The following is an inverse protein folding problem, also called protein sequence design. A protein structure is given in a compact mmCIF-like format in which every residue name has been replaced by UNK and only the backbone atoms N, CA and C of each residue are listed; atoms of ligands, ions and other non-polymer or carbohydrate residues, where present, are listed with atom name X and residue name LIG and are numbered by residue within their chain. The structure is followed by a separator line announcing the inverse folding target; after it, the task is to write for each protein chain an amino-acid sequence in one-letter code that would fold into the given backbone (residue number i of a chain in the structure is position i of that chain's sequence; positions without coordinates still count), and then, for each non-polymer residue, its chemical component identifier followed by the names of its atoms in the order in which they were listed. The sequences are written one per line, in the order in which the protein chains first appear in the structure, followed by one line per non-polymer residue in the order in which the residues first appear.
data_IF_197455258222
#
_entry.id   IF_197455258222
#
_cell.length_a   1.000
_cell.length_b   1.000
_cell.length_c   1.000
_cell.angle_alpha   90.00
_cell.angle_beta   90.00
_cell.angle_gamma   90.00
#
_symmetry.space_group_name_H-M   'P 1'
#
loop_
_entity.id
_entity.type
_entity.pdbx_description
1 polymer ?
#
# COMPACT_ATOMS: atom_id res chain seq x y z
N UNK A 1 -8.53 -1.34 -22.65
CA UNK A 1 -9.38 -1.65 -21.27
C UNK A 1 -9.06 -0.77 -20.13
N UNK A 2 -7.65 -0.84 -19.77
CA UNK A 2 -7.00 -0.14 -18.41
C UNK A 2 -7.23 1.25 -18.57
N UNK A 3 -6.68 1.77 -19.67
CA UNK A 3 -7.11 3.21 -19.95
C UNK A 3 -8.64 3.48 -20.24
N UNK A 4 -9.52 2.25 -21.11
CA UNK A 4 -10.85 3.07 -21.32
C UNK A 4 -11.51 3.49 -20.34
N UNK A 5 -11.58 2.11 -19.66
CA UNK A 5 -11.94 1.83 -17.92
C UNK A 5 -11.91 3.28 -17.03
N UNK A 6 -10.17 4.11 -16.93
CA UNK A 6 -9.45 4.95 -16.53
C UNK A 6 -10.22 6.22 -16.82
N UNK A 7 -10.63 6.00 -18.15
CA UNK A 7 -10.97 7.72 -18.54
C UNK A 7 -12.56 7.70 -18.91
N UNK A 8 -13.31 6.47 -18.52
CA UNK A 8 -14.50 6.32 -18.41
C UNK A 8 -15.01 7.08 -16.62
N UNK A 9 -13.72 6.64 -15.93
CA UNK A 9 -13.58 7.31 -14.44
C UNK A 9 -13.20 8.62 -13.90
N UNK A 10 -12.84 9.04 -15.64
CA UNK A 10 -12.57 10.81 -15.46
C UNK A 10 -10.97 10.96 -15.37
N UNK A 11 -10.64 9.98 -15.69
CA UNK A 11 -8.66 9.95 -15.40
C UNK A 11 -8.62 10.67 -16.70
N UNK A 12 -7.39 11.74 -16.40
CA UNK A 12 -6.68 12.21 -17.54
C UNK A 12 -4.92 12.03 -17.03
N UNK A 13 -4.75 11.42 -16.53
CA UNK A 13 -2.92 10.85 -16.08
C UNK A 13 -3.43 10.04 -15.43
N UNK A 14 -2.58 9.06 -15.45
CA UNK A 14 -2.18 7.76 -14.57
C UNK A 14 -0.68 8.25 -13.86
N UNK A 15 -0.41 7.37 -12.50
CA UNK A 15 0.88 7.27 -11.83
C UNK A 15 1.32 5.79 -11.71
N UNK A 16 2.50 5.56 -11.95
CA UNK A 16 2.85 4.14 -10.67
C UNK A 16 3.27 4.92 -9.42
N UNK A 17 2.55 4.02 -8.67
CA UNK A 17 2.43 3.88 -7.46
C UNK A 17 3.49 2.85 -6.43
N UNK A 18 4.62 3.12 -5.87
CA UNK A 18 5.38 2.28 -5.03
C UNK A 18 5.91 2.79 -3.85
N UNK A 19 6.60 1.65 -2.99
CA UNK A 19 7.17 2.06 -1.74
C UNK A 19 8.25 1.76 -1.87
N UNK A 20 9.29 2.38 -1.90
CA UNK A 20 10.65 2.62 -1.86
C UNK A 20 11.27 1.78 -0.37
N UNK A 21 12.32 1.61 0.03
CA UNK A 21 12.79 1.24 0.99
C UNK A 21 13.18 2.08 2.03
N UNK A 22 12.96 3.87 1.97
CA UNK A 22 12.86 5.09 2.62
C UNK A 22 11.63 4.94 3.41
N UNK A 23 10.82 4.10 3.21
CA UNK A 23 9.62 4.14 3.81
C UNK A 23 8.49 4.85 3.59
N UNK A 24 9.03 6.07 2.62
CA UNK A 24 7.68 6.46 1.82
C UNK A 24 7.17 6.26 0.87
N UNK A 25 5.78 6.21 0.83
CA UNK A 25 5.44 6.17 -0.62
C UNK A 25 6.08 7.05 -1.97
N UNK A 26 5.78 6.61 -2.68
CA UNK A 26 6.38 7.23 -4.22
C UNK A 26 5.46 7.08 -5.38
N UNK A 27 5.53 8.14 -6.24
CA UNK A 27 4.43 8.30 -7.09
C UNK A 27 5.30 9.15 -8.32
N UNK A 28 4.82 8.48 -9.71
CA UNK A 28 5.40 9.24 -10.81
C UNK A 28 4.54 9.22 -11.69
N UNK A 29 3.56 10.32 -12.00
CA UNK A 29 2.49 10.74 -12.50
C UNK A 29 3.06 10.75 -13.94
N UNK A 30 2.16 10.37 -15.40
CA UNK A 30 2.29 10.63 -16.33
C UNK A 30 1.19 10.92 -17.07
N UNK A 31 1.24 11.18 -18.14
CA UNK A 31 -0.41 11.88 -19.21
C UNK A 31 -0.32 10.54 -20.21
N UNK A 32 -1.71 10.48 -20.56
CA UNK A 32 -1.86 9.38 -21.50
C UNK A 32 -1.22 10.19 -22.78
N UNK A 33 -0.94 11.22 -22.82
CA UNK A 33 -0.42 11.83 -23.89
C UNK A 33 0.87 11.52 -24.46
N UNK A 34 0.88 11.16 -25.89
CA UNK A 34 1.90 10.63 -26.52
C UNK A 34 2.15 11.55 -28.06
N UNK A 35 3.07 10.99 -28.81
CA UNK A 35 3.51 11.69 -29.97
C UNK A 35 3.43 10.35 -30.85
N UNK A 36 2.70 10.58 -32.20
CA UNK A 36 2.75 9.77 -33.42
C UNK A 36 4.12 9.49 -33.88
N UNK A 37 5.12 10.33 -33.66
CA UNK A 37 6.07 10.56 -34.10
C UNK A 37 6.23 11.31 -35.51
N UNK A 38 5.13 12.29 -36.05
CA UNK A 38 5.13 13.14 -36.90
C UNK A 38 4.65 14.35 -36.83
N UNK A 39 4.86 14.40 -35.20
CA UNK A 39 4.27 15.44 -34.47
C UNK A 39 2.75 15.77 -34.07
N UNK A 40 1.91 14.54 -34.34
CA UNK A 40 0.59 14.90 -33.80
C UNK A 40 0.39 14.53 -32.03
N UNK A 41 -0.32 14.89 -31.57
CA UNK A 41 -0.27 14.29 -30.32
C UNK A 41 -1.26 13.47 -30.01
N UNK A 42 -1.34 12.25 -29.51
CA UNK A 42 -2.11 11.14 -29.61
C UNK A 42 -2.05 10.80 -28.02
N UNK A 43 -3.49 10.00 -27.79
CA UNK A 43 -3.25 9.08 -26.67
C UNK A 43 -3.35 7.98 -26.49
N UNK A 44 -2.31 7.85 -25.93
CA UNK A 44 -1.76 6.41 -26.29
C UNK A 44 -1.35 5.66 -24.22
N UNK A 45 -1.43 4.55 -24.46
CA UNK A 45 -1.42 3.83 -23.18
C UNK A 45 -1.02 2.40 -22.94
N UNK A 46 0.35 1.90 -23.42
CA UNK A 46 0.72 0.94 -24.22
C UNK A 46 1.10 0.03 -23.17
N UNK A 47 1.37 -1.16 -23.07
CA UNK A 47 2.29 -2.17 -22.44
C UNK A 47 3.66 -1.57 -21.58
N UNK A 48 4.06 -1.19 -22.46
CA UNK A 48 5.34 -0.34 -22.03
C UNK A 48 5.10 0.74 -20.98
N UNK A 49 3.80 1.50 -20.89
CA UNK A 49 3.42 2.39 -19.69
C UNK A 49 3.30 1.56 -18.42
N UNK A 50 3.31 0.20 -18.68
CA UNK A 50 3.51 -0.71 -17.46
C UNK A 50 4.67 -1.22 -16.79
N UNK A 51 5.69 -0.47 -17.49
CA UNK A 51 6.94 -1.22 -16.89
C UNK A 51 7.63 0.33 -17.54
N UNK A 52 8.36 1.21 -16.51
CA UNK A 52 9.16 2.49 -16.77
C UNK A 52 10.55 2.75 -16.06
N UNK A 53 11.18 2.86 -16.17
CA UNK A 53 12.61 3.33 -15.63
C UNK A 53 12.28 4.29 -14.75
N UNK A 54 12.43 4.50 -13.42
CA UNK A 54 12.63 5.08 -12.38
C UNK A 54 13.76 5.86 -12.01
N UNK A 55 13.91 7.73 -11.32
CA UNK A 55 15.02 7.76 -11.15
C UNK A 55 16.24 7.16 -10.23
N UNK A 56 16.89 7.29 -10.22
CA UNK A 56 18.61 7.04 -9.83
C UNK A 56 17.70 6.73 -8.01
N UNK A 57 17.74 5.50 -7.69
CA UNK A 57 18.15 4.51 -6.35
C UNK A 57 19.43 5.28 -5.22
N UNK A 58 20.14 6.42 -5.52
CA UNK A 58 21.08 7.29 -5.01
C UNK A 58 20.55 7.40 -3.68
N UNK A 59 19.28 8.08 -3.11
CA UNK A 59 18.59 8.46 -2.20
C UNK A 59 18.29 7.31 -1.29
N UNK A 60 18.82 6.15 -1.66
CA UNK A 60 18.36 5.11 -0.62
C UNK A 60 19.11 5.12 0.14
N UNK A 61 19.25 5.07 2.07
CA UNK A 61 20.17 4.46 3.21
C UNK A 61 20.95 3.48 3.25
N UNK A 62 20.49 2.71 1.92
CA UNK A 62 21.31 1.22 1.95
C UNK A 62 22.37 1.17 1.12
N UNK A 63 23.00 2.72 1.32
CA UNK A 63 24.40 2.82 0.28
C UNK A 63 24.67 2.47 -1.05
N UNK A 64 23.43 2.33 -1.28
CA UNK A 64 23.14 2.81 -2.95
C UNK A 64 23.70 3.36 -3.99
N UNK A 65 25.20 3.76 -3.44
CA UNK A 65 26.34 4.11 -4.69
C UNK A 65 26.29 2.96 -5.81
N UNK A 66 26.97 2.09 -4.91
CA UNK A 66 27.17 0.74 -5.67
C UNK A 66 25.65 0.66 -6.44
N UNK A 67 24.34 0.24 -6.23
CA UNK A 67 23.40 0.18 -7.27
C UNK A 67 22.87 1.14 -7.94
N UNK A 68 23.48 2.50 -7.10
CA UNK A 68 23.09 3.52 -8.30
C UNK A 68 23.78 3.64 -9.54
N UNK A 69 24.81 3.56 -9.28
CA UNK A 69 26.01 3.61 -10.20
C UNK A 69 25.74 2.54 -11.60
N UNK A 70 24.56 1.25 -11.36
CA UNK A 70 25.06 -0.13 -12.10
C UNK A 70 23.43 -0.43 -12.51
N UNK A 71 22.86 0.46 -11.72
CA UNK A 71 20.99 0.68 -11.58
C UNK A 71 20.45 1.41 -11.44
N UNK A 72 19.34 1.68 -12.79
CA UNK A 72 18.18 2.71 -12.37
C UNK A 72 17.11 2.13 -11.90
N UNK A 73 16.34 2.13 -10.62
CA UNK A 73 15.08 1.17 -10.67
C UNK A 73 13.91 1.63 -11.63
N UNK A 74 13.60 0.17 -11.76
CA UNK A 74 12.25 0.11 -12.65
C UNK A 74 10.87 -0.13 -11.69
N UNK A 75 9.83 0.49 -12.25
CA UNK A 75 8.85 -0.23 -11.78
C UNK A 75 8.09 -0.86 -12.34
N UNK A 76 7.42 -2.34 -12.22
CA UNK A 76 6.42 -2.81 -12.68
C UNK A 76 5.22 -3.21 -12.04
N UNK A 77 4.57 -2.82 -13.02
CA UNK A 77 2.84 -3.14 -12.45
C UNK A 77 2.42 -4.48 -11.64
N UNK A 78 2.50 -4.43 -10.73
CA UNK A 78 2.16 -5.51 -9.49
C UNK A 78 0.46 -5.93 -10.03
N UNK A 79 0.08 -7.17 -10.92
CA UNK A 79 -0.82 -7.60 -11.05
C UNK A 79 -1.81 -8.28 -10.07
N UNK A 80 -1.09 -8.42 -8.94
CA UNK A 80 -1.51 -9.13 -7.74
C UNK A 80 -2.37 -7.78 -6.68
N UNK A 81 -2.21 -6.50 -7.08
CA UNK A 81 -2.58 -4.91 -6.22
C UNK A 81 -3.92 -4.64 -7.48
N UNK A 82 -4.99 -4.06 -7.06
CA UNK A 82 -5.52 -3.33 -7.51
C UNK A 82 -5.14 -1.95 -8.20
N UNK A 83 -5.56 -1.70 -9.63
CA UNK A 83 -5.22 -0.17 -10.06
C UNK A 83 -6.50 0.24 -9.92
N UNK A 84 -6.83 1.99 -9.05
CA UNK A 84 -7.41 2.91 -8.97
C UNK A 84 -7.54 4.05 -8.77
N UNK A 85 -8.40 4.77 -9.15
CA UNK A 85 -8.58 6.22 -9.54
C UNK A 85 -8.49 6.87 -7.81
N UNK A 86 -7.69 7.48 -7.72
CA UNK A 86 -7.34 9.00 -6.90
C UNK A 86 -8.39 10.48 -7.72
N UNK A 87 -9.33 10.71 -6.98
CA UNK A 87 -9.89 11.65 -7.09
C UNK A 87 -9.23 12.93 -6.69
N UNK A 88 -8.94 14.00 -8.16
CA UNK A 88 -8.37 15.14 -7.51
C UNK A 88 -8.90 16.38 -8.07
N UNK A 89 -9.67 17.64 -7.55
CA UNK A 89 -10.44 18.52 -8.09
C UNK A 89 -9.94 18.74 -9.47
N UNK A 90 -8.72 18.78 -10.00
CA UNK A 90 -8.00 19.63 -11.29
C UNK A 90 -8.24 17.70 -12.05
N UNK A 91 -8.10 17.02 -11.92
CA UNK A 91 -8.26 15.48 -13.13
C UNK A 91 -7.84 14.85 -11.85
N UNK A 92 -8.93 13.23 -12.57
CA UNK A 92 -8.72 12.54 -11.79
C UNK A 92 -7.05 11.50 -12.32
N UNK A 93 -6.70 10.73 -11.76
CA UNK A 93 -5.48 9.95 -11.66
C UNK A 93 -5.69 8.50 -11.85
N UNK A 94 -5.41 7.82 -12.65
CA UNK A 94 -5.11 6.18 -12.32
C UNK A 94 -3.86 5.83 -11.66
N UNK A 95 -4.30 5.50 -10.92
CA UNK A 95 -3.10 4.70 -9.99
C UNK A 95 -2.76 3.19 -9.94
N UNK A 96 -1.36 2.81 -10.39
CA UNK A 96 -1.30 1.70 -10.51
C UNK A 96 0.03 1.20 -9.72
N UNK A 97 -0.56 0.20 -8.89
CA UNK A 97 0.45 -0.37 -7.73
C UNK A 97 1.87 -0.93 -8.77
N UNK A 98 2.97 -0.75 -8.16
CA UNK A 98 4.04 -1.21 -8.68
C UNK A 98 4.99 -2.09 -7.50
N UNK A 99 5.66 -2.42 -8.29
CA UNK A 99 6.66 -3.10 -7.71
C UNK A 99 8.16 -2.32 -8.11
N UNK A 100 9.22 -2.34 -7.44
CA UNK A 100 10.47 -1.36 -7.44
C UNK A 100 11.48 -2.35 -7.33
N UNK A 101 12.45 -2.64 -8.62
CA UNK A 101 13.45 -3.38 -8.60
C UNK A 101 14.72 -2.55 -9.30
N UNK A 102 15.75 -3.19 -9.02
CA UNK A 102 17.25 -2.89 -9.52
C UNK A 102 17.20 -3.55 -11.48
N UNK A 103 17.90 -2.88 -12.45
CA UNK A 103 18.09 -3.85 -13.28
C UNK A 103 18.43 -5.53 -13.57
N UNK A 104 19.77 -5.61 -11.78
CA UNK A 104 19.60 -6.87 -12.05
C UNK A 104 18.53 -7.63 -10.87
N UNK A 105 17.59 -7.11 -10.52
CA UNK A 105 16.20 -7.62 -9.97
C UNK A 105 16.38 -7.50 -8.45
N UNK A 106 17.73 -6.37 -7.82
CA UNK A 106 17.53 -6.28 -6.31
C UNK A 106 16.14 -5.75 -6.01
N UNK A 107 15.42 -6.05 -4.99
CA UNK A 107 14.39 -5.63 -4.29
C UNK A 107 14.98 -4.12 -4.17
N UNK A 108 13.89 -2.86 -4.58
CA UNK A 108 14.16 -2.01 -3.66
C UNK A 108 12.89 -1.26 -3.21
N UNK A 109 12.29 -1.94 -2.76
CA UNK A 109 10.83 -2.01 -1.92
C UNK A 109 10.55 -2.83 -1.63
N UNK A 110 9.55 -2.66 -0.32
CA UNK A 110 9.32 -3.82 0.72
C UNK A 110 8.06 -4.60 0.12
N UNK A 111 7.50 -4.19 -1.38
CA UNK A 111 7.10 -5.13 -2.18
C UNK A 111 7.27 -6.64 -2.81
N UNK A 112 8.63 -6.37 -3.24
CA UNK A 112 9.09 -7.20 -4.02
C UNK A 112 9.46 -8.56 -2.76
N UNK A 113 9.97 -8.54 -1.68
CA UNK A 113 10.57 -9.69 -1.07
C UNK A 113 8.99 -10.30 -0.59
N UNK A 114 7.85 -9.49 -0.51
CA UNK A 114 7.12 -10.56 -0.23
C UNK A 114 6.48 -11.22 -1.34
N UNK A 115 6.25 -10.48 -2.43
CA UNK A 115 5.57 -11.26 -3.48
C UNK A 115 6.64 -12.60 -4.10
N UNK A 116 8.06 -12.33 -3.64
CA UNK A 116 8.96 -13.66 -4.19
C UNK A 116 8.83 -14.51 -2.85
N UNK A 117 8.52 -14.06 -1.38
CA UNK A 117 8.22 -15.31 -1.02
C UNK A 117 6.82 -16.12 -0.89
N UNK A 118 5.69 -15.54 -1.48
CA UNK A 118 4.76 -16.07 -1.70
C UNK A 118 4.65 -17.22 -2.92
N UNK A 119 5.77 -16.99 -3.61
CA UNK A 119 6.03 -17.38 -4.85
C UNK A 119 6.39 -18.82 -4.26
N UNK A 120 7.96 -18.75 -3.71
CA UNK A 120 8.31 -19.72 -3.04
C UNK A 120 7.47 -20.53 -1.91
N UNK A 121 6.80 -19.85 -0.92
CA UNK A 121 5.91 -21.10 -0.11
C UNK A 121 4.96 -21.49 -1.15
N UNK A 122 4.09 -20.68 -2.01
CA UNK A 122 3.45 -21.69 -2.85
C UNK A 122 3.87 -22.98 -3.68
N UNK A 123 5.37 -23.13 -4.15
CA UNK A 123 5.97 -24.51 -4.59
C UNK A 123 6.02 -25.03 -3.56
N UNK A 124 6.15 -24.84 -2.55
CA UNK A 124 6.19 -25.49 -1.35
C UNK A 124 5.38 -26.71 -0.69
N UNK A 125 4.36 -25.42 -0.46
CA UNK A 125 3.11 -26.09 -0.33
C UNK A 125 2.20 -26.44 -1.33
N UNK A 126 2.48 -26.59 -2.27
CA UNK A 126 2.22 -27.38 -3.80
C UNK A 126 2.71 -28.94 -3.63
N UNK A 127 3.81 -28.96 -3.49
CA UNK A 127 4.59 -30.42 -2.89
C UNK A 127 4.26 -31.43 -1.75
N UNK A 128 3.83 -30.28 -0.60
CA UNK A 128 3.17 -30.97 0.63
C UNK A 128 1.59 -31.45 0.24
N UNK A 129 1.16 -30.58 -0.64
CA UNK A 129 0.07 -31.05 -0.68
C UNK A 129 -0.38 -32.46 -1.50
N UNK A 130 0.68 -32.32 -2.29
CA UNK A 130 0.52 -33.95 -3.46
C UNK A 130 0.95 -35.21 -2.48
N UNK A 131 1.88 -34.61 -1.38
CA UNK A 131 1.63 -35.99 -0.53
C UNK A 131 0.78 -36.31 0.18
N UNK A 132 -0.06 -35.28 0.38
CA UNK A 132 -1.16 -35.59 1.03
C UNK A 132 -2.43 -36.39 0.02
N UNK A 133 -2.28 -36.39 -1.14
CA UNK A 133 -3.02 -36.91 -2.14
C UNK A 133 -4.17 -36.01 -2.76
N UNK A 134 -3.90 -34.76 -2.90
CA UNK A 134 -4.62 -33.59 -3.32
C UNK A 134 -3.36 -33.62 -4.93
N UNK A 135 -3.70 -34.17 -6.09
CA UNK A 135 -3.52 -34.53 -7.48
C UNK A 135 -3.44 -32.73 -7.92
N UNK A 136 -3.90 -31.96 -8.07
CA UNK A 136 -3.90 -30.82 -8.54
C UNK A 136 -4.31 -29.46 -7.73
N UNK A 137 -2.94 -29.65 -6.75
CA UNK A 137 -3.41 -28.47 -5.89
C UNK A 137 -3.52 -27.34 -6.35
N UNK A 138 -4.66 -25.81 -6.38
CA UNK A 138 -4.89 -24.77 -6.58
C UNK A 138 -3.92 -23.78 -6.37
N UNK A 139 -3.33 -22.46 -6.46
CA UNK A 139 -2.30 -22.04 -5.66
C UNK A 139 -2.85 -21.64 -4.43
N UNK A 140 -1.44 -21.81 -3.42
CA UNK A 140 -1.79 -21.26 -1.99
C UNK A 140 -1.19 -20.41 -2.05
N UNK A 141 -1.35 -19.66 -1.27
CA UNK A 141 -1.27 -18.05 -0.49
C UNK A 141 -1.08 -18.12 0.72
N UNK A 142 -0.12 -17.96 1.64
CA UNK A 142 -0.61 -17.10 3.04
C UNK A 142 -1.25 -16.15 2.79
N UNK A 143 -2.40 -15.34 4.16
CA UNK A 143 -2.81 -14.86 4.53
C UNK A 143 -2.39 -14.05 5.63
N UNK A 144 -2.02 -12.51 5.32
CA UNK A 144 -1.58 -12.00 6.06
C UNK A 144 -2.25 -10.95 6.17
N UNK A 145 -2.69 -10.50 7.26
CA UNK A 145 -3.50 -8.88 7.71
C UNK A 145 -2.68 -8.05 8.59
N UNK A 146 -2.93 -6.80 8.06
CA UNK A 146 -2.55 -5.75 8.59
C UNK A 146 -3.02 -4.93 9.33
N UNK A 147 -2.81 -4.86 10.83
CA UNK A 147 -3.47 -4.26 11.98
C UNK A 147 -3.22 -2.94 12.24
N UNK A 148 -3.73 -1.73 12.41
CA UNK A 148 -3.64 -0.41 12.10
C UNK A 148 -3.69 0.09 13.55
N UNK A 149 -2.63 0.04 14.32
CA UNK A 149 -2.82 0.63 16.13
C UNK A 149 -2.33 1.84 16.04
N UNK A 150 -3.32 2.51 16.95
CA UNK A 150 -2.94 4.17 16.60
C UNK A 150 -3.43 5.20 17.91
N UNK A 151 -3.01 6.43 18.03
CA UNK A 151 -3.63 6.95 19.38
C UNK A 151 -3.80 8.53 18.43
N UNK A 152 -5.59 8.15 18.71
CA UNK A 152 -6.19 9.94 18.51
C UNK A 152 -6.00 10.79 19.21
N UNK A 153 -5.40 12.00 18.52
CA UNK A 153 -4.83 13.25 19.26
C UNK A 153 -5.41 14.52 18.40
N UNK A 154 -5.75 15.15 19.62
CA UNK A 154 -6.67 16.59 19.42
C UNK A 154 -4.67 17.30 18.26
N UNK A 155 -5.52 17.80 17.08
CA UNK A 155 -5.29 18.48 16.28
C UNK A 155 -4.06 19.72 16.37
N UNK A 156 -4.59 20.25 17.43
CA UNK A 156 -4.39 21.61 18.13
C UNK A 156 -3.23 21.14 18.93
N UNK A 157 -3.39 20.19 19.58
CA UNK A 157 -1.88 19.58 20.50
C UNK A 157 -0.90 18.93 19.41
N UNK A 158 -1.28 18.60 17.99
CA UNK A 158 0.04 18.16 17.54
C UNK A 158 0.54 18.84 16.90
N UNK A 159 0.28 19.99 16.88
CA UNK A 159 0.37 21.40 16.30
C UNK A 159 1.48 22.32 17.43
N UNK A 160 1.05 21.97 18.59
CA UNK A 160 1.74 22.41 19.89
C UNK A 160 3.30 21.71 19.98
N UNK A 161 3.08 20.23 19.34
CA UNK A 161 4.49 19.27 19.66
C UNK A 161 5.62 19.54 18.46
N UNK A 162 6.56 20.11 18.91
CA UNK A 162 7.42 20.06 17.85
C UNK A 162 7.94 18.87 17.53
N UNK A 163 8.40 17.91 17.93
CA UNK A 163 8.56 16.12 17.53
C UNK A 163 8.03 15.43 16.84
N UNK A 164 6.44 15.93 17.36
CA UNK A 164 5.31 15.32 16.83
C UNK A 164 5.36 16.16 15.03
N UNK A 165 5.17 17.31 15.15
CA UNK A 165 5.13 17.60 13.74
C UNK A 165 6.50 17.81 13.05
N UNK A 166 7.86 17.75 13.60
CA UNK A 166 8.90 17.32 12.64
C UNK A 166 8.94 16.14 11.79
N UNK A 167 8.83 15.18 13.22
CA UNK A 167 8.90 13.85 12.99
C UNK A 167 8.09 12.66 12.70
N UNK A 168 7.17 13.04 12.83
CA UNK A 168 5.67 12.40 12.98
C UNK A 168 5.58 11.27 13.89
N UNK A 169 6.57 11.57 15.10
CA UNK A 169 6.49 10.88 16.19
C UNK A 169 6.95 11.20 17.43
N UNK A 170 6.53 10.97 18.49
CA UNK A 170 7.09 11.44 19.64
C UNK A 170 8.45 10.95 20.18
N UNK A 171 9.28 12.05 20.42
CA UNK A 171 10.48 11.95 20.58
C UNK A 171 10.84 12.57 22.68
N UNK A 172 10.05 13.13 22.85
CA UNK A 172 10.00 13.71 24.59
C UNK A 172 8.43 13.51 24.81
N UNK A 173 8.19 12.99 25.62
CA UNK A 173 6.75 12.47 26.62
C UNK A 173 7.35 11.43 27.66
N UNK A 174 6.27 11.35 28.72
CA UNK A 174 6.48 11.00 29.55
C UNK A 174 5.73 9.71 29.52
N UNK A 175 5.96 8.28 29.85
CA UNK A 175 5.47 7.01 29.88
C UNK A 175 3.42 7.31 30.15
N UNK A 176 2.78 6.89 29.00
CA UNK A 176 1.04 6.83 29.27
C UNK A 176 0.70 6.78 30.95
N UNK A 177 -0.15 7.49 30.90
CA UNK A 177 -0.22 7.80 32.36
C UNK A 177 -0.85 6.45 33.02
N UNK A 178 -1.68 5.43 32.33
CA UNK A 178 -1.32 4.20 32.68
C UNK A 178 -0.50 2.86 31.99
N UNK A 179 -0.07 1.86 32.90
CA UNK A 179 0.61 1.18 31.89
C UNK A 179 -0.37 -0.35 31.98
N UNK A 180 0.42 -1.41 31.57
CA UNK A 180 -0.67 -2.44 31.41
C UNK A 180 -0.90 -3.31 32.90
N UNK A 181 0.09 -2.67 33.55
CA UNK A 181 -0.35 -3.55 34.96
C UNK A 181 -1.89 -3.28 35.63
N UNK A 182 -2.88 -2.40 35.03
CA UNK A 182 -3.96 -2.40 36.00
C UNK A 182 -4.98 -2.83 35.24
N UNK A 183 -4.47 -4.10 34.22
CA UNK A 183 -5.70 -4.71 33.64
C UNK A 183 -6.26 -4.21 32.35
N UNK A 184 -5.97 -3.07 32.15
CA UNK A 184 -7.24 -2.09 31.47
C UNK A 184 -7.41 -2.18 29.91
N UNK A 185 -5.98 -3.08 29.54
CA UNK A 185 -6.31 -3.74 27.94
C UNK A 185 -7.03 -3.41 27.07
N UNK A 186 -7.30 -4.53 26.85
CA UNK A 186 -8.65 -4.44 25.42
C UNK A 186 -9.86 -3.62 26.47
N UNK A 187 -9.92 -3.77 27.54
CA UNK A 187 -11.34 -3.74 28.09
C UNK A 187 -11.94 -2.03 28.08
N UNK A 188 -13.15 -1.77 28.25
CA UNK A 188 -13.93 -0.43 28.11
C UNK A 188 -14.61 -0.44 26.51
N UNK A 189 -15.37 1.07 26.78
CA UNK A 189 -16.35 1.58 25.91
C UNK A 189 -15.37 2.30 24.92
N UNK A 190 -15.14 2.05 23.41
CA UNK A 190 -14.37 3.09 22.66
C UNK A 190 -15.26 4.77 22.51
N UNK A 191 -14.28 5.80 23.00
CA UNK A 191 -15.15 6.95 23.36
C UNK A 191 -16.04 7.65 22.23
N UNK A 192 -17.01 7.87 22.21
CA UNK A 192 -18.28 8.74 20.84
C UNK A 192 -17.18 9.14 19.90
N UNK A 193 -16.08 10.27 20.01
CA UNK A 193 -14.93 10.80 19.27
C UNK A 193 -14.46 10.10 18.67
N UNK A 194 -13.80 8.92 19.10
CA UNK A 194 -12.98 7.69 18.42
C UNK A 194 -13.85 7.13 17.49
N UNK A 195 -15.06 6.90 17.62
CA UNK A 195 -15.96 6.25 17.22
C UNK A 195 -16.02 6.37 16.18
N UNK A 196 -16.57 7.88 16.16
CA UNK A 196 -16.63 8.60 14.68
C UNK A 196 -15.98 8.65 13.88
N UNK A 197 -14.25 9.05 14.29
CA UNK A 197 -13.63 8.60 13.64
C UNK A 197 -13.28 6.96 12.98
N UNK A 198 -13.19 6.58 13.77
CA UNK A 198 -13.53 4.82 12.95
C UNK A 198 -14.41 4.39 12.02
N UNK A 199 -15.80 5.16 12.07
CA UNK A 199 -16.54 5.05 11.13
C UNK A 199 -16.68 5.56 9.89
N UNK A 200 -15.99 7.23 9.72
CA UNK A 200 -15.02 7.56 9.30
C UNK A 200 -14.13 7.17 8.42
N UNK A 201 -13.15 6.65 8.57
CA UNK A 201 -11.91 6.14 8.18
C UNK A 201 -12.31 4.93 7.28
N UNK A 202 -12.99 4.34 8.04
CA UNK A 202 -13.70 2.86 7.60
C UNK A 202 -14.75 3.26 6.22
N UNK A 203 -15.38 4.10 5.80
CA UNK A 203 -16.25 4.69 4.44
C UNK A 203 -14.90 5.54 3.77
N UNK A 204 -13.94 6.05 3.99
CA UNK A 204 -12.35 6.29 2.80
C UNK A 204 -11.96 5.01 2.84
N UNK A 205 -11.44 4.27 3.39
CA UNK A 205 -11.06 2.82 3.35
C UNK A 205 -11.25 2.06 2.60
N UNK A 206 -12.97 1.70 2.59
CA UNK A 206 -13.67 0.85 1.52
C UNK A 206 -13.90 1.85 -0.17
N UNK A 207 -14.09 2.66 -0.05
CA UNK A 207 -13.79 3.59 -1.28
C UNK A 207 -12.29 3.25 -2.20
N UNK A 208 -11.27 2.53 -1.13
CA UNK A 208 -10.45 2.57 -1.76
C UNK A 208 -9.86 1.12 -1.78
N UNK A 209 -11.11 -0.10 -1.52
CA UNK A 209 -10.84 -0.96 -1.87
C UNK A 209 -10.10 -1.60 -0.16
N UNK A 210 -10.35 -1.19 0.57
CA UNK A 210 -9.51 -1.77 1.70
C UNK A 210 -10.97 -1.91 2.87
N UNK A 211 -11.50 -2.94 2.92
CA UNK A 211 -12.29 -3.34 3.75
C UNK A 211 -11.97 -3.58 5.21
N UNK A 212 -12.43 -2.76 6.28
CA UNK A 212 -11.95 -2.89 7.59
C UNK A 212 -12.98 -3.54 8.52
N UNK A 213 -13.21 -4.62 9.22
CA UNK A 213 -14.27 -5.27 9.90
C UNK A 213 -13.71 -5.38 11.55
N UNK A 214 -12.90 -4.77 11.80
CA UNK A 214 -12.73 -4.93 13.31
C UNK A 214 -12.42 -3.42 13.99
N UNK A 215 -12.85 -3.30 15.11
CA UNK A 215 -12.55 -1.53 15.58
C UNK A 215 -12.15 -1.75 16.84
N UNK A 216 -11.44 -1.93 18.00
CA UNK A 216 -11.40 -2.18 19.51
C UNK A 216 -10.73 -1.65 19.90
N UNK A 217 -10.34 -0.86 21.59
CA UNK A 217 -9.45 -0.76 22.49
C UNK A 217 -8.15 -1.55 22.32
N UNK A 218 -6.86 -0.86 22.29
CA UNK A 218 -5.98 -1.87 22.24
C UNK A 218 -5.59 -1.57 23.71
N UNK A 219 -4.14 -2.46 24.11
CA UNK A 219 -3.45 -2.50 25.14
C UNK A 219 -3.17 -1.54 25.94
N UNK A 220 -2.65 -0.67 25.21
CA UNK A 220 -2.50 0.76 25.82
C UNK A 220 -3.89 1.61 26.12
N UNK A 221 -3.71 2.34 27.33
CA UNK A 221 -4.59 3.32 27.04
C UNK A 221 -4.29 4.61 26.65
N UNK A 222 -6.05 4.55 25.65
CA UNK A 222 -5.91 5.62 24.67
C UNK A 222 -5.68 4.87 23.30
N UNK A 223 -5.03 3.65 23.31
CA UNK A 223 -4.74 3.15 22.01
C UNK A 223 -5.87 2.51 21.46
N UNK A 224 -6.09 2.35 19.89
CA UNK A 224 -7.06 2.11 19.42
C UNK A 224 -6.67 1.31 17.80
N UNK A 225 -7.46 0.31 17.51
CA UNK A 225 -7.13 -0.83 16.01
C UNK A 225 -8.02 -0.56 15.64
N UNK A 226 -8.05 -0.26 13.75
CA UNK A 226 -8.40 -0.82 13.02
C UNK A 226 -8.04 -1.93 12.33
N UNK A 227 -8.78 -3.17 12.25
CA UNK A 227 -8.08 -4.19 11.39
C UNK A 227 -8.99 -4.31 10.18
N UNK A 228 -8.20 -4.58 9.04
CA UNK A 228 -8.95 -4.80 7.73
C UNK A 228 -9.21 -6.39 7.85
N UNK A 229 -10.22 -6.63 7.00
CA UNK A 229 -10.32 -8.31 6.53
C UNK A 229 -9.38 -8.68 5.40
N UNK A 230 -9.33 -9.59 6.64
CA UNK A 230 -7.65 -10.73 5.81
C UNK A 230 -8.54 -11.38 4.78
N UNK A 231 -7.77 -10.58 3.63
CA UNK A 231 -8.29 -10.99 2.23
C UNK A 231 -7.03 -11.39 2.13
N UNK A 232 -6.68 -12.18 1.11
CA UNK A 232 -5.02 -12.73 0.55
C UNK A 232 -4.64 -11.74 0.02
N UNK A 233 -3.23 -11.95 -0.21
CA UNK A 233 -2.87 -10.50 -0.96
C UNK A 233 -3.22 -10.60 -2.44
N UNK A 234 -3.63 -11.95 -2.49
CA UNK A 234 -4.43 -11.94 -4.30
C UNK A 234 -6.04 -11.48 -4.46
N UNK A 235 -6.74 -11.05 -3.07
CA UNK A 235 -8.20 -10.98 -2.99
C UNK A 235 -8.36 -8.96 -2.88
N UNK A 236 -6.92 -8.78 -2.41
CA UNK A 236 -7.09 -7.02 -2.77
C UNK A 236 -7.01 -7.16 -4.04
N UNK A 237 -6.30 -7.54 -5.07
CA UNK A 237 -6.75 -7.21 -6.20
C UNK A 237 -7.32 -8.09 -7.37
N UNK A 238 -8.62 -8.71 -6.75
CA UNK A 238 -9.41 -8.41 -7.85
C UNK A 238 -10.72 -7.97 -7.59
N UNK A 239 -11.28 -7.00 -8.26
CA UNK A 239 -12.50 -6.66 -8.18
C UNK A 239 -13.72 -7.30 -7.87
N UNK A 240 -14.00 -7.22 -6.62
CA UNK A 240 -15.05 -7.97 -5.69
C UNK A 240 -16.36 -8.18 -7.35
N UNK A 241 -16.32 -8.80 -7.79
CA UNK A 241 -17.49 -9.30 -8.84
C UNK A 241 -18.75 -9.11 -7.89
N UNK A 242 -19.65 -8.10 -8.00
CA UNK A 242 -21.11 -8.26 -7.37
C UNK A 242 -21.94 -9.20 -7.49
N UNK A 243 -22.08 -10.50 -6.54
CA UNK A 243 -22.76 -11.70 -6.95
C UNK A 243 -24.47 -11.44 -7.43
#
# INVERSE_FOLDING_TARGET
AMKDWATEHGASYFAHVFYPLTGLSAEKHDSFLDTDGAGLAISNFSGGSLVQGEPDASSFPSGGIRETFEARGYTAWDVTSPAYILENPNGNTLCIPTAFVSWTGEALDKKTPVLRSQQALNVQAQRMLRLFGVEDPSRVASIAGAEQEYFLIDRNFYFARPDLMSTGRTLMGAQPPKGQEFDDHYFGAIPERVLTFMLDAEREMLKLGIPTKTRHNEVAPGQYELAPIHLSLIHISEPTRPY
#
